data_IF_048863296790
#
_entry.id   IF_048863296790
#
_cell.length_a   1.000
_cell.length_b   1.000
_cell.length_c   1.000
_cell.angle_alpha   90.00
_cell.angle_beta   90.00
_cell.angle_gamma   90.00
#
_symmetry.space_group_name_H-M   'P 1'
#
loop_
_entity.id
_entity.type
_entity.pdbx_description
1 polymer ?
#
# COMPACT_ATOMS: atom_id res chain seq x y z
N UNK A 1 26.34 7.56 -21.60
CA UNK A 1 25.75 6.69 -20.51
C UNK A 1 26.26 6.21 -19.69
N UNK A 2 25.02 6.18 -18.07
CA UNK A 2 25.25 5.72 -17.40
C UNK A 2 24.83 4.03 -17.56
N UNK A 3 26.56 3.83 -17.57
CA UNK A 3 26.28 2.24 -17.62
C UNK A 3 25.93 0.92 -16.14
N UNK A 4 26.39 1.71 -15.00
CA UNK A 4 26.13 0.77 -14.14
C UNK A 4 25.41 2.21 -13.03
N UNK A 5 24.80 1.11 -12.03
CA UNK A 5 23.96 1.96 -10.38
C UNK A 5 24.75 1.79 -9.77
N UNK A 6 25.16 2.42 -9.18
CA UNK A 6 25.77 1.99 -7.27
C UNK A 6 25.11 1.89 -6.56
N UNK A 7 25.16 1.18 -5.50
CA UNK A 7 24.55 0.70 -4.40
C UNK A 7 25.27 0.77 -3.10
N UNK A 8 24.91 1.92 -2.29
CA UNK A 8 25.63 1.67 -1.56
C UNK A 8 25.21 1.25 0.10
N UNK A 9 25.36 0.07 0.55
CA UNK A 9 24.45 -0.23 1.89
C UNK A 9 26.46 -0.38 2.98
N UNK A 10 25.47 0.68 4.05
CA UNK A 10 26.11 0.94 4.61
C UNK A 10 27.86 1.01 5.11
N UNK A 11 28.02 1.72 4.09
CA UNK A 11 29.36 1.73 3.72
C UNK A 11 30.11 1.01 2.42
N UNK A 12 29.43 -0.22 2.20
CA UNK A 12 29.94 -1.03 1.41
C UNK A 12 29.21 -0.48 -0.03
N UNK A 13 30.24 -0.44 -1.16
CA UNK A 13 29.60 0.41 -2.41
C UNK A 13 29.84 -1.16 -3.24
N UNK A 14 28.44 -1.33 -3.88
CA UNK A 14 28.22 -2.38 -5.40
C UNK A 14 27.49 -1.92 -6.49
N UNK A 15 28.90 -2.20 -7.24
CA UNK A 15 28.33 -1.87 -8.76
C UNK A 15 27.29 -2.62 -8.99
N UNK A 16 26.33 -2.09 -9.36
CA UNK A 16 25.22 -3.10 -10.35
C UNK A 16 24.75 -2.35 -11.20
N UNK A 17 25.62 -3.67 -12.40
CA UNK A 17 25.44 -3.11 -13.63
C UNK A 17 24.43 -3.34 -14.47
N UNK A 18 24.13 -2.61 -15.27
CA UNK A 18 23.18 -2.65 -16.25
C UNK A 18 22.32 -3.84 -17.14
N UNK A 19 23.32 -4.64 -17.56
CA UNK A 19 23.42 -5.92 -17.43
C UNK A 19 22.23 -6.86 -16.71
N UNK A 20 22.72 -6.83 -15.35
CA UNK A 20 22.08 -7.22 -14.24
C UNK A 20 20.99 -7.09 -13.92
N UNK A 21 20.60 -5.57 -14.10
CA UNK A 21 19.11 -4.91 -14.47
C UNK A 21 18.42 -6.05 -15.53
N UNK A 22 19.01 -5.76 -16.84
CA UNK A 22 18.25 -6.50 -17.68
C UNK A 22 18.31 -8.46 -17.27
N UNK A 23 19.13 -8.83 -16.65
CA UNK A 23 18.98 -10.24 -16.74
C UNK A 23 18.28 -10.47 -15.23
N UNK A 24 17.97 -9.88 -14.53
CA UNK A 24 16.61 -9.45 -13.50
C UNK A 24 15.89 -10.33 -14.21
N UNK A 25 14.57 -10.78 -13.52
CA UNK A 25 13.28 -11.46 -13.73
C UNK A 25 12.30 -9.90 -14.07
N UNK A 26 11.81 -10.25 -15.31
CA UNK A 26 11.13 -9.08 -15.82
C UNK A 26 9.87 -8.39 -15.54
N UNK A 27 9.94 -6.97 -14.82
CA UNK A 27 8.45 -6.57 -14.32
C UNK A 27 8.25 -5.73 -15.76
N UNK A 28 6.78 -5.85 -16.09
CA UNK A 28 5.64 -4.99 -16.54
C UNK A 28 4.86 -4.49 -15.75
N UNK A 29 4.90 -3.25 -16.51
CA UNK A 29 4.13 -1.51 -15.67
C UNK A 29 2.57 -2.17 -16.29
N UNK A 30 2.07 -2.57 -15.63
CA UNK A 30 0.70 -2.27 -15.86
C UNK A 30 -0.12 -1.14 -16.09
N UNK A 31 -0.83 -0.93 -17.05
CA UNK A 31 -1.72 0.17 -17.80
C UNK A 31 -2.05 0.57 -16.54
N UNK A 32 -2.97 -0.06 -15.72
CA UNK A 32 -3.86 0.28 -14.19
C UNK A 32 -3.29 1.26 -13.48
N UNK A 33 -2.02 0.51 -13.03
CA UNK A 33 -1.36 1.32 -11.80
C UNK A 33 -0.47 2.07 -12.89
N UNK A 34 0.02 2.40 -13.90
CA UNK A 34 0.45 3.55 -14.18
C UNK A 34 0.49 3.90 -15.86
N UNK A 35 -0.52 4.81 -16.09
CA UNK A 35 -0.95 4.96 -18.04
C UNK A 35 0.28 5.22 -18.68
N UNK A 36 0.95 6.36 -17.56
CA UNK A 36 2.05 6.88 -18.42
C UNK A 36 3.48 5.93 -18.44
N UNK A 37 3.13 4.73 -18.04
CA UNK A 37 4.63 4.25 -17.83
C UNK A 37 3.83 2.88 -18.46
N UNK A 38 2.91 2.86 -18.93
CA UNK A 38 2.39 1.06 -19.56
C UNK A 38 3.15 0.82 -20.42
N UNK A 39 3.05 -0.73 -20.11
CA UNK A 39 4.16 -1.28 -20.84
C UNK A 39 5.82 -1.45 -20.57
N UNK A 40 6.11 -0.23 -20.29
CA UNK A 40 7.54 -0.44 -19.79
C UNK A 40 8.09 -1.84 -19.14
N UNK A 41 9.39 -1.95 -19.63
CA UNK A 41 9.96 -3.35 -18.67
C UNK A 41 10.53 -3.06 -17.49
N UNK A 42 10.92 -3.42 -16.58
CA UNK A 42 12.11 -3.24 -15.80
C UNK A 42 12.13 -4.55 -15.20
N UNK A 43 12.91 -4.00 -13.91
CA UNK A 43 13.16 -5.46 -12.90
C UNK A 43 13.20 -4.67 -11.51
N UNK A 44 12.89 -5.88 -10.87
CA UNK A 44 12.07 -5.47 -9.56
C UNK A 44 13.26 -5.18 -8.61
N UNK A 45 13.75 -4.03 -7.77
CA UNK A 45 15.09 -3.55 -6.89
C UNK A 45 15.06 -5.05 -5.85
N UNK A 46 13.95 -5.84 -5.41
CA UNK A 46 13.93 -6.83 -4.32
C UNK A 46 14.59 -7.88 -5.04
N UNK A 47 14.83 -8.01 -6.31
CA UNK A 47 15.31 -9.14 -7.20
C UNK A 47 17.10 -8.62 -7.91
N UNK A 48 17.59 -7.72 -7.50
CA UNK A 48 18.46 -6.73 -8.28
C UNK A 48 19.56 -6.56 -6.76
N UNK A 49 18.89 -6.55 -5.69
CA UNK A 49 19.34 -5.93 -4.48
C UNK A 49 20.08 -7.41 -3.45
N UNK A 50 20.84 -7.38 -2.53
CA UNK A 50 20.76 -8.24 -1.85
C UNK A 50 19.88 -7.77 -0.60
N UNK A 51 19.45 -8.73 0.32
CA UNK A 51 18.08 -9.22 1.10
C UNK A 51 18.60 -7.84 1.83
N UNK A 52 17.50 -6.23 1.93
CA UNK A 52 18.04 -5.81 2.61
C UNK A 52 17.24 -5.87 3.90
N UNK A 53 17.44 -5.51 4.97
CA UNK A 53 16.99 -5.45 6.25
C UNK A 53 15.79 -4.43 6.40
N UNK A 54 14.34 -4.68 6.55
CA UNK A 54 13.27 -4.05 6.79
C UNK A 54 13.45 -2.65 7.44
N UNK A 55 14.57 -1.96 8.79
CA UNK A 55 15.08 -1.07 9.29
C UNK A 55 15.97 -0.16 8.73
N UNK A 56 16.16 -0.95 7.32
CA UNK A 56 17.07 0.23 6.70
C UNK A 56 16.27 1.38 5.64
N UNK A 57 16.79 2.50 5.92
CA UNK A 57 16.34 3.59 4.76
C UNK A 57 16.94 3.70 3.48
N UNK A 58 16.50 3.87 2.21
CA UNK A 58 17.25 4.19 1.02
C UNK A 58 17.23 5.21 0.84
N UNK A 59 18.13 5.81 0.10
CA UNK A 59 17.61 7.21 -0.78
C UNK A 59 18.40 7.03 -2.19
N UNK A 60 17.51 7.19 -3.34
CA UNK A 60 17.71 7.21 -4.56
C UNK A 60 18.22 8.96 -5.30
N UNK A 61 19.33 8.65 -5.87
CA UNK A 61 20.24 9.94 -6.52
C UNK A 61 20.27 9.88 -8.03
N UNK A 62 19.55 10.83 -8.13
CA UNK A 62 19.75 10.89 -10.12
C UNK A 62 21.47 11.82 -10.45
N UNK A 63 21.31 11.67 -11.93
CA UNK A 63 22.41 11.64 -12.46
C UNK A 63 22.02 13.57 -12.63
N UNK A 64 21.00 13.75 -12.57
CA UNK A 64 20.34 15.30 -12.65
C UNK A 64 21.11 16.27 -10.74
N UNK A 65 21.31 14.95 -9.73
CA UNK A 65 21.57 15.88 -8.71
C UNK A 65 19.96 15.86 -7.95
N UNK A 66 19.05 15.03 -8.18
CA UNK A 66 17.67 14.88 -7.73
C UNK A 66 18.23 14.09 -6.90
N UNK A 67 17.83 14.03 -5.58
CA UNK A 67 17.88 13.07 -4.13
C UNK A 67 16.57 12.83 -3.74
N UNK A 68 15.71 11.58 -3.61
CA UNK A 68 14.81 11.22 -2.91
C UNK A 68 14.20 11.67 -1.44
N UNK A 69 13.58 12.08 -0.91
CA UNK A 69 13.17 11.72 0.61
C UNK A 69 13.68 10.46 0.83
N UNK A 70 14.23 9.94 1.81
CA UNK A 70 14.46 8.58 2.21
C UNK A 70 13.01 7.51 1.95
N UNK A 71 13.40 6.25 1.84
CA UNK A 71 12.19 5.14 1.50
C UNK A 71 12.80 4.34 2.29
N UNK A 72 11.30 3.84 3.02
CA UNK A 72 11.47 2.38 3.71
C UNK A 72 11.98 1.19 3.38
N UNK A 73 13.27 0.29 4.10
CA UNK A 73 13.86 -0.31 2.58
C UNK A 73 12.30 -1.40 2.14
N UNK A 74 11.34 -1.69 3.07
CA UNK A 74 9.97 -2.61 2.65
C UNK A 74 9.58 -1.87 1.80
N UNK A 75 9.78 -0.36 1.42
CA UNK A 75 8.81 0.07 0.41
C UNK A 75 9.33 -0.05 -0.84
N UNK A 76 11.34 0.06 -0.55
CA UNK A 76 12.31 0.01 -1.68
C UNK A 76 12.15 -0.70 -2.29
N UNK A 77 12.48 -1.96 -1.47
CA UNK A 77 12.08 -3.76 -2.46
C UNK A 77 10.68 -3.33 -3.17
N UNK A 78 10.19 -2.30 -2.97
CA UNK A 78 8.68 -3.03 -4.27
C UNK A 78 8.86 -1.79 -5.27
N UNK A 79 9.62 -1.30 -5.02
CA UNK A 79 10.11 -0.13 -6.50
C UNK A 79 10.41 -1.10 -8.13
N UNK A 80 10.41 -0.40 -9.23
CA UNK A 80 10.57 -1.66 -9.86
C UNK A 80 11.73 -0.42 -10.88
N UNK A 81 12.88 -1.23 -11.30
CA UNK A 81 14.07 -0.31 -11.71
C UNK A 81 14.06 -0.12 -13.74
N UNK A 82 13.35 0.36 -13.96
CA UNK A 82 12.65 0.47 -15.24
C UNK A 82 14.14 0.37 -16.31
N UNK A 83 14.16 -0.17 -17.36
CA UNK A 83 15.62 -0.10 -18.08
C UNK A 83 14.54 -0.08 -19.55
N UNK A 84 13.68 -0.43 -20.30
CA UNK A 84 13.19 -0.82 -21.69
C UNK A 84 11.93 0.56 -21.57
N UNK A 85 11.74 0.77 -22.46
CA UNK A 85 10.84 1.88 -22.87
C UNK A 85 9.35 0.51 -23.16
N UNK A 86 8.10 1.52 -23.76
CA UNK A 86 7.12 0.13 -24.21
C UNK A 86 6.99 -0.05 -25.38
N UNK A 87 7.41 0.42 -26.30
CA UNK A 87 8.22 0.80 -27.74
C UNK A 87 9.10 -0.65 -27.95
N UNK A 88 9.59 -1.77 -26.65
CA UNK A 88 11.02 -2.20 -26.71
C UNK A 88 12.60 -1.46 -26.80
N UNK A 89 12.41 -0.26 -26.87
CA UNK A 89 13.41 0.32 -27.21
C UNK A 89 14.11 0.44 -25.95
N UNK A 90 15.70 0.44 -25.40
CA UNK A 90 16.42 0.63 -24.45
C UNK A 90 16.08 2.32 -23.80
N UNK A 91 15.52 2.14 -22.57
CA UNK A 91 15.70 4.21 -22.25
C UNK A 91 16.91 4.32 -21.87
N UNK A 92 17.35 5.93 -22.24
CA UNK A 92 18.42 6.25 -22.43
C UNK A 92 19.24 6.37 -21.17
N UNK A 93 18.72 6.25 -20.37
CA UNK A 93 18.45 5.91 -18.21
C UNK A 93 17.49 5.68 -17.69
N UNK A 94 18.34 4.61 -16.97
CA UNK A 94 17.52 4.20 -15.75
C UNK A 94 16.63 4.56 -15.17
N UNK A 95 15.35 4.53 -15.03
CA UNK A 95 14.30 4.99 -14.10
C UNK A 95 14.30 4.29 -12.71
N UNK A 96 13.92 4.75 -11.46
CA UNK A 96 13.26 4.38 -10.68
C UNK A 96 11.46 4.72 -10.35
N UNK A 97 10.84 3.74 -10.42
CA UNK A 97 8.99 3.64 -10.22
C UNK A 97 8.36 2.63 -8.93
N UNK A 98 7.69 3.47 -8.89
CA UNK A 98 6.81 2.80 -7.58
C UNK A 98 5.49 2.91 -7.65
N UNK A 99 4.92 2.03 -7.25
CA UNK A 99 3.44 1.35 -7.66
C UNK A 99 2.56 2.50 -6.58
N UNK A 100 1.03 2.83 -7.04
CA UNK A 100 0.68 3.79 -6.04
C UNK A 100 0.45 3.39 -4.71
N UNK A 101 0.77 4.38 -3.75
CA UNK A 101 0.26 4.33 -2.44
C UNK A 101 1.73 3.14 -1.81
N UNK A 102 2.82 3.09 -2.57
CA UNK A 102 4.11 2.62 -1.72
C UNK A 102 5.19 4.03 -2.10
N UNK A 103 5.84 4.54 -1.19
CA UNK A 103 7.15 5.20 -1.17
C UNK A 103 6.90 6.38 -1.49
N UNK A 104 5.37 6.98 -1.34
CA UNK A 104 4.63 8.49 -1.70
C UNK A 104 5.47 9.37 -0.98
N UNK A 105 5.73 10.86 -1.46
CA UNK A 105 6.27 12.00 -1.21
C UNK A 105 6.39 12.85 -2.06
N UNK A 106 6.07 13.97 -0.90
CA UNK A 106 5.92 15.26 -1.27
C UNK A 106 6.39 15.70 -2.56
N UNK A 107 5.21 16.42 -3.41
CA UNK A 107 6.31 16.78 -5.18
C UNK A 107 7.17 17.59 -4.62
N UNK A 108 7.98 17.92 -5.77
CA UNK A 108 9.29 19.33 -5.49
C UNK A 108 8.28 20.21 -5.24
N UNK A 109 6.89 20.76 -6.24
CA UNK A 109 6.29 21.91 -5.76
C UNK A 109 5.27 21.69 -4.66
N UNK A 110 5.64 20.99 -3.83
CA UNK A 110 5.33 21.00 -2.60
C UNK A 110 3.17 20.98 -2.64
N UNK A 111 2.56 20.57 -4.05
CA UNK A 111 1.32 20.86 -4.37
C UNK A 111 0.50 19.74 -4.50
N UNK A 112 0.93 18.16 -4.39
CA UNK A 112 0.54 16.75 -4.00
C UNK A 112 1.36 16.25 -3.72
N UNK A 113 1.04 15.14 -3.00
CA UNK A 113 1.73 13.77 -2.96
C UNK A 113 1.82 12.84 -4.08
N UNK A 114 2.85 12.30 -4.24
CA UNK A 114 2.76 10.77 -5.22
C UNK A 114 3.72 10.07 -4.90
N UNK A 115 3.73 8.83 -5.52
CA UNK A 115 4.74 7.44 -5.08
C UNK A 115 5.89 8.20 -6.29
N UNK A 116 7.28 7.77 -5.72
CA UNK A 116 8.58 8.41 -6.15
C UNK A 116 8.44 8.03 -7.22
N UNK A 117 9.27 8.64 -8.59
CA UNK A 117 9.11 8.22 -10.28
C UNK A 117 10.73 9.57 -10.59
N UNK A 118 11.70 8.66 -9.99
CA UNK A 118 13.16 9.38 -10.47
C UNK A 118 13.34 8.80 -11.85
N UNK A 119 13.58 9.23 -12.93
CA UNK A 119 14.38 9.68 -13.88
C UNK A 119 16.39 9.61 -14.10
N UNK A 120 16.71 9.14 -14.38
CA UNK A 120 18.28 8.89 -14.49
C UNK A 120 19.03 8.06 -13.10
N UNK A 121 18.40 6.87 -12.30
CA UNK A 121 18.97 6.97 -10.93
C UNK A 121 20.60 6.25 -11.23
N UNK A 122 21.28 6.78 -11.11
CA UNK A 122 22.54 6.44 -10.74
C UNK A 122 23.38 5.90 -9.13
N UNK A 123 22.37 6.25 -8.33
CA UNK A 123 22.64 5.78 -7.14
C UNK A 123 21.35 5.31 -6.18
N UNK A 124 21.77 3.94 -5.40
CA UNK A 124 21.04 3.70 -4.24
C UNK A 124 21.67 3.58 -3.04
N UNK A 125 21.41 4.49 -1.95
CA UNK A 125 21.93 4.81 -1.21
C UNK A 125 21.10 4.68 0.49
N UNK A 126 21.32 2.59 0.63
CA UNK A 126 20.99 2.36 2.09
C UNK A 126 21.69 2.58 3.02
N UNK A 127 21.14 3.66 4.26
CA UNK A 127 21.54 3.64 5.61
C UNK A 127 20.80 3.16 6.63
N UNK A 128 21.69 2.73 7.43
CA UNK A 128 20.40 2.38 9.32
C UNK A 128 20.35 3.90 9.83
N UNK A 129 18.78 4.22 9.78
CA UNK A 129 18.23 5.08 10.43
C UNK A 129 18.00 4.91 11.81
N UNK A 130 17.72 5.45 12.73
CA UNK A 130 17.00 5.37 14.10
C UNK A 130 15.42 5.60 13.68
N UNK A 131 14.83 4.15 14.19
CA UNK A 131 13.21 3.94 14.26
C UNK A 131 12.11 5.41 14.38
N UNK A 132 12.59 6.15 15.51
CA UNK A 132 11.90 7.15 15.44
C UNK A 132 12.45 8.24 13.51
N UNK A 133 13.32 8.83 13.38
CA UNK A 133 12.96 9.43 12.06
C UNK A 133 12.70 8.99 11.05
N UNK A 134 12.78 7.14 10.89
CA UNK A 134 12.31 6.40 10.16
C UNK A 134 11.25 6.35 9.79
N UNK A 135 9.96 6.45 11.23
CA UNK A 135 8.90 6.45 11.55
C UNK A 135 8.21 8.35 10.97
N UNK A 136 9.03 9.26 11.56
CA UNK A 136 8.21 10.65 11.38
C UNK A 136 9.03 10.75 9.56
N UNK A 137 9.19 10.27 8.89
CA UNK A 137 8.94 10.39 7.28
C UNK A 137 7.42 9.60 7.07
N UNK A 138 7.01 8.81 7.21
CA UNK A 138 6.02 7.85 7.53
C UNK A 138 4.84 8.71 7.97
N UNK A 139 4.82 9.48 9.11
CA UNK A 139 4.13 10.14 9.99
C UNK A 139 2.48 10.69 8.93
N UNK A 140 2.87 11.61 8.17
CA UNK A 140 1.68 12.51 7.31
C UNK A 140 0.72 11.28 6.61
N UNK A 141 1.62 10.41 5.91
CA UNK A 141 0.69 9.09 5.20
C UNK A 141 0.13 8.52 6.43
N UNK A 142 0.31 7.95 7.50
CA UNK A 142 -0.26 6.99 8.66
C UNK A 142 -1.54 8.19 8.83
N UNK A 143 -0.86 9.27 9.29
CA UNK A 143 -1.91 10.42 10.04
C UNK A 143 -2.83 10.17 9.08
N UNK A 144 -2.99 11.39 7.56
CA UNK A 144 -4.21 10.94 7.07
C UNK A 144 -4.73 9.74 6.44
N UNK A 145 -4.10 8.28 6.32
CA UNK A 145 -4.77 7.37 6.32
C UNK A 145 -5.82 6.76 7.16
N UNK A 146 -5.12 6.95 8.47
CA UNK A 146 -6.20 6.88 10.24
C UNK A 146 -6.98 7.42 10.12
N UNK A 147 -7.10 8.67 9.72
CA UNK A 147 -8.26 9.72 9.94
C UNK A 147 -9.59 9.70 8.55
N UNK A 148 -9.23 9.29 7.63
CA UNK A 148 -9.88 9.17 6.27
C UNK A 148 -10.40 7.30 6.78
N UNK A 149 -9.85 6.21 6.72
CA UNK A 149 -10.22 5.21 6.78
C UNK A 149 -10.82 4.15 7.78
N UNK A 150 -9.79 4.96 9.21
CA UNK A 150 -9.81 4.55 10.43
C UNK A 150 -10.63 5.00 11.35
N UNK A 151 -11.31 5.96 11.45
CA UNK A 151 -11.39 6.72 12.56
C UNK A 151 -12.76 6.42 13.36
N UNK A 152 -13.56 5.36 12.73
CA UNK A 152 -13.78 4.01 14.53
C UNK A 152 -13.11 3.55 15.07
N UNK A 153 -11.52 3.39 14.72
CA UNK A 153 -10.79 2.60 15.07
C UNK A 153 -10.02 3.31 16.27
N UNK A 154 -9.67 4.62 15.78
CA UNK A 154 -9.27 5.81 16.92
C UNK A 154 -10.24 5.80 17.66
N UNK A 155 -11.08 5.65 17.56
CA UNK A 155 -12.65 5.92 18.80
C UNK A 155 -12.35 4.62 19.95
N UNK A 156 -12.03 3.94 19.31
CA UNK A 156 -12.18 2.42 19.64
C UNK A 156 -10.62 2.01 20.75
N UNK A 157 -9.46 3.01 20.17
CA UNK A 157 -8.12 3.03 20.47
C UNK A 157 -8.52 3.62 22.01
N UNK A 158 -9.19 5.30 21.91
CA UNK A 158 -8.87 5.87 23.01
C UNK A 158 -10.11 5.54 24.15
N UNK A 159 -11.09 4.63 23.62
CA UNK A 159 -12.16 3.76 24.82
C UNK A 159 -11.69 2.58 25.74
N UNK A 160 -10.53 2.22 24.84
CA UNK A 160 -10.02 0.94 25.70
C UNK A 160 -8.54 1.09 25.97
N UNK A 161 -7.62 1.69 25.24
CA UNK A 161 -6.42 2.00 25.85
C UNK A 161 -6.15 3.52 26.39
N UNK A 162 -7.05 4.03 26.24
CA UNK A 162 -6.81 5.29 26.66
C UNK A 162 -8.02 5.58 27.83
N UNK A 163 -8.17 4.59 28.63
CA UNK A 163 -9.17 4.76 29.58
C UNK A 163 -10.48 5.74 28.79
N UNK A 164 -11.14 6.14 28.02
CA UNK A 164 -11.91 7.23 27.88
C UNK A 164 -13.05 6.85 27.20
N UNK A 165 -13.86 6.01 27.83
CA UNK A 165 -14.96 5.14 27.65
C UNK A 165 -16.41 5.96 27.25
N UNK A 166 -16.12 7.45 27.25
CA UNK A 166 -17.21 8.33 26.57
C UNK A 166 -16.43 8.73 25.50
N UNK A 167 -15.02 8.25 24.44
CA UNK A 167 -14.75 9.31 23.75
C UNK A 167 -15.76 8.82 22.18
N UNK A 168 -15.94 10.12 21.97
CA UNK A 168 -16.92 10.20 20.50
C UNK A 168 -16.35 10.01 19.45
N UNK A 169 -15.30 11.24 19.75
CA UNK A 169 -14.66 11.18 18.03
C UNK A 169 -13.40 11.50 18.18
N UNK A 170 -12.65 11.25 17.16
CA UNK A 170 -10.95 11.14 17.38
C UNK A 170 -10.17 11.49 16.57
N UNK A 171 -9.56 12.06 16.28
CA UNK A 171 -8.58 12.69 15.39
C UNK A 171 -7.19 12.37 15.52
N UNK A 172 -6.21 11.55 14.47
CA UNK A 172 -5.23 11.10 15.06
C UNK A 172 -3.90 12.59 14.62
N UNK A 173 -3.29 12.94 15.30
CA UNK A 173 -2.36 14.45 15.49
C UNK A 173 -0.67 13.82 15.56
N UNK A 174 -0.42 13.01 15.45
CA UNK A 174 0.95 12.43 15.86
C UNK A 174 1.37 11.23 15.83
N UNK A 175 2.15 10.33 15.17
CA UNK A 175 2.81 9.00 15.40
C UNK A 175 4.35 9.19 15.39
N UNK A 176 4.57 8.54 16.82
CA UNK A 176 5.76 8.23 17.30
C UNK A 176 6.33 6.65 17.85
N UNK A 177 7.44 6.50 18.10
CA UNK A 177 7.77 5.55 18.47
C UNK A 177 6.85 4.94 19.75
N UNK A 178 6.63 5.82 20.88
CA UNK A 178 5.97 5.18 21.90
C UNK A 178 4.26 5.18 21.52
N UNK A 179 3.98 5.92 20.48
CA UNK A 179 2.31 5.87 19.66
C UNK A 179 1.97 6.47 19.43
N UNK A 180 0.39 6.44 19.24
CA UNK A 180 -0.27 7.19 18.67
C UNK A 180 -0.86 8.66 19.52
N UNK A 181 -0.59 9.33 19.24
CA UNK A 181 -0.88 10.98 19.84
C UNK A 181 -2.29 11.53 19.10
N UNK A 182 -3.25 11.95 19.84
CA UNK A 182 -4.85 11.82 19.27
C UNK A 182 -5.47 12.94 20.37
N UNK A 183 -6.58 13.35 19.35
CA UNK A 183 -7.03 14.38 19.70
C UNK A 183 -8.43 13.58 19.96
N UNK A 184 -9.10 13.92 21.30
CA UNK A 184 -9.90 13.27 21.80
C UNK A 184 -11.30 13.92 21.94
N UNK A 185 -12.60 13.77 21.45
CA UNK A 185 -13.78 14.52 21.51
C UNK A 185 -14.62 13.69 22.86
N UNK A 186 -14.90 14.08 23.68
CA UNK A 186 -15.88 13.44 24.62
C UNK A 186 -17.53 13.71 24.12
N UNK A 187 -18.55 12.43 24.18
CA UNK A 187 -19.50 12.71 23.77
C UNK A 187 -20.42 13.64 24.71
N UNK A 188 -20.26 13.45 25.92
CA UNK A 188 -21.23 14.47 27.05
C UNK A 188 -21.05 15.08 27.20
N UNK A 189 -19.78 15.92 27.37
CA UNK A 189 -19.12 17.22 27.63
C UNK A 189 -18.95 17.85 26.48
N UNK A 190 -18.53 17.38 25.17
CA UNK A 190 -18.09 17.78 24.00
C UNK A 190 -16.43 18.14 24.62
N UNK A 191 -16.22 18.23 25.56
CA UNK A 191 -14.42 18.84 25.50
C UNK A 191 -13.57 17.70 25.03
N UNK A 192 -12.69 18.77 24.60
CA UNK A 192 -11.68 18.08 23.51
C UNK A 192 -10.31 17.31 24.50
N UNK A 193 -9.28 16.58 24.50
CA UNK A 193 -8.20 16.14 24.93
C UNK A 193 -7.50 15.59 24.48
N UNK A 194 -6.14 15.75 24.30
CA UNK A 194 -4.64 15.39 24.24
C UNK A 194 -4.50 13.90 24.93
N UNK A 195 -4.54 12.73 24.08
CA UNK A 195 -4.52 11.58 24.93
C UNK A 195 -2.79 10.98 24.27
N UNK A 196 -2.22 10.32 24.53
CA UNK A 196 -1.31 9.23 24.07
C UNK A 196 -1.28 7.88 24.19
N UNK A 197 -2.06 7.44 23.11
CA UNK A 197 -2.45 5.47 22.72
C UNK A 197 -1.19 5.26 23.01
N UNK A 198 -0.53 4.48 23.80
CA UNK A 198 0.33 3.39 23.92
C UNK A 198 0.51 2.26 22.72
N UNK A 199 1.71 1.71 22.27
CA UNK A 199 1.16 0.63 21.62
C UNK A 199 1.44 -1.09 22.24
N UNK A 200 0.85 -1.52 21.73
CA UNK A 200 0.66 -3.09 22.44
C UNK A 200 2.48 -3.61 22.36
N UNK A 201 3.36 -2.90 21.98
CA UNK A 201 4.34 -3.82 21.91
C UNK A 201 5.73 -2.50 21.81
N UNK A 202 7.07 -2.44 21.95
CA UNK A 202 8.21 -1.24 21.39
C UNK A 202 7.93 -1.76 19.96
N UNK A 203 8.14 -0.32 19.14
CA UNK A 203 8.20 -0.46 17.60
C UNK A 203 9.63 -0.88 17.58
N UNK A 204 10.10 -1.78 16.83
CA UNK A 204 11.54 -1.77 16.53
C UNK A 204 11.92 -1.78 14.58
N UNK A 205 10.67 -1.34 14.12
CA UNK A 205 10.51 -0.70 12.76
C UNK A 205 9.48 -0.08 12.24
N UNK A 206 9.53 1.15 11.92
CA UNK A 206 8.39 1.61 11.37
C UNK A 206 7.62 1.11 10.08
N UNK A 207 8.11 -0.21 9.76
CA UNK A 207 6.97 -0.84 8.65
C UNK A 207 5.73 -1.40 9.93
N UNK A 208 6.82 -1.89 10.83
CA UNK A 208 5.77 -2.67 12.00
C UNK A 208 4.31 -1.88 12.58
N UNK A 209 4.39 -0.41 12.11
CA UNK A 209 3.04 0.53 12.85
C UNK A 209 2.12 -0.15 12.12
N UNK A 210 2.28 -0.81 10.89
CA UNK A 210 0.63 -1.19 10.61
C UNK A 210 0.18 -2.71 11.10
N UNK A 211 1.13 -3.27 11.53
CA UNK A 211 0.75 -4.50 11.79
C UNK A 211 -0.18 -4.23 13.49
N UNK A 212 1.22 -3.33 14.39
CA UNK A 212 0.82 -3.11 15.83
C UNK A 212 -1.11 -2.37 15.79
N UNK A 213 -1.22 -1.16 14.64
CA UNK A 213 -2.34 -0.71 14.61
C UNK A 213 -3.39 -1.81 13.91
N UNK A 214 -3.24 -2.84 13.48
CA UNK A 214 -4.29 -4.06 12.71
C UNK A 214 -4.43 -4.72 14.34
N UNK A 215 -3.33 -4.87 15.19
CA UNK A 215 -3.17 -5.77 16.52
C UNK A 215 -4.12 -5.09 17.44
N UNK A 216 -3.97 -4.13 17.99
CA UNK A 216 -4.40 -2.76 18.64
C UNK A 216 -6.03 -2.86 18.06
N UNK A 217 -6.45 -2.71 17.09
CA UNK A 217 -7.94 -2.61 16.48
C UNK A 217 -8.69 -4.46 17.03
N UNK A 218 -8.09 -5.26 16.05
CA UNK A 218 -8.54 -6.09 17.11
C UNK A 218 -8.80 -6.44 18.57
N UNK A 219 -7.90 -6.26 19.26
CA UNK A 219 -7.63 -6.06 20.99
C UNK A 219 -9.25 -5.02 21.26
N UNK A 220 -8.70 -4.32 20.71
CA UNK A 220 -10.02 -3.01 20.89
C UNK A 220 -11.24 -3.31 20.70
N UNK A 221 -11.19 -3.89 19.60
CA UNK A 221 -13.09 -4.45 18.81
C UNK A 221 -13.42 -6.00 19.99
N UNK A 222 -12.77 -6.53 20.25
CA UNK A 222 -12.51 -7.51 20.97
C UNK A 222 -13.10 -7.03 22.68
N UNK A 223 -12.45 -6.05 23.15
CA UNK A 223 -13.02 -5.68 24.36
C UNK A 223 -14.43 -5.09 24.87
N UNK A 224 -14.18 -4.12 23.35
CA UNK A 224 -15.38 -3.38 23.05
C UNK A 224 -16.81 -4.35 23.28
N UNK A 225 -16.83 -5.66 22.79
CA UNK A 225 -17.61 -6.61 22.52
C UNK A 225 -18.59 -6.43 21.15
N UNK A 226 -19.84 -7.51 21.48
CA UNK A 226 -20.62 -7.47 20.01
C UNK A 226 -21.52 -6.10 19.22
N UNK A 227 -22.40 -6.15 20.87
CA UNK A 227 -22.53 -4.86 20.35
C UNK A 227 -22.15 -3.64 19.92
N UNK A 228 -20.82 -3.40 20.24
CA UNK A 228 -20.29 -1.97 19.82
C UNK A 228 -19.77 -2.49 18.22
N UNK A 229 -19.35 -3.83 18.12
CA UNK A 229 -19.06 -4.13 16.91
C UNK A 229 -20.06 -3.97 15.53
N UNK A 230 -21.13 -4.44 16.30
CA UNK A 230 -22.47 -4.50 15.47
C UNK A 230 -22.67 -2.37 14.89
N UNK A 231 -22.97 -1.84 16.12
CA UNK A 231 -23.56 -0.92 15.94
C UNK A 231 -22.11 0.38 15.09
N UNK A 232 -21.32 -0.08 15.20
CA UNK A 232 -19.86 0.33 14.30
C UNK A 232 -19.83 -0.01 12.61
N UNK A 233 -20.94 -1.03 12.24
CA UNK A 233 -21.26 -1.27 11.29
C UNK A 233 -19.34 -2.14 10.55
N UNK A 234 -18.79 -2.88 11.61
CA UNK A 234 -17.48 -3.74 11.31
C UNK A 234 -18.16 -4.80 10.76
N UNK A 235 -18.95 -5.18 10.59
CA UNK A 235 -19.52 -6.47 9.48
C UNK A 235 -19.88 -5.80 8.41
N UNK A 236 -20.53 -4.85 8.17
CA UNK A 236 -21.18 -4.25 7.12
C UNK A 236 -20.14 -4.42 5.61
N UNK A 237 -19.21 -4.49 5.80
CA UNK A 237 -18.09 -4.28 4.72
C UNK A 237 -17.81 -5.83 4.08
N UNK A 238 -17.65 -6.07 5.38
CA UNK A 238 -17.49 -8.19 4.98
C UNK A 238 -19.01 -8.81 4.46
N UNK A 239 -20.27 -8.08 5.16
CA UNK A 239 -21.53 -8.71 4.32
C UNK A 239 -21.64 -7.99 3.50
N UNK A 240 -21.55 -6.85 2.76
CA UNK A 240 -21.29 -6.44 1.72
C UNK A 240 -20.76 -6.78 0.51
N UNK A 241 -19.54 -7.48 0.44
CA UNK A 241 -18.76 -7.81 -0.29
C UNK A 241 -19.57 -9.47 -0.54
N UNK A 242 -19.14 -10.05 0.76
CA UNK A 242 -20.21 -11.81 0.50
C UNK A 242 -21.59 -11.33 -0.45
N UNK A 243 -22.77 -10.23 -0.25
CA UNK A 243 -24.08 -10.09 -0.50
C UNK A 243 -23.42 -9.30 -2.51
N UNK A 244 -22.36 -9.03 -2.60
CA UNK A 244 -22.03 -8.95 -3.98
C UNK A 244 -21.18 -10.44 -4.82
N UNK A 245 -20.68 -10.82 -3.98
CA UNK A 245 -20.18 -12.17 -4.55
C UNK A 245 -21.44 -13.14 -5.10
N UNK A 246 -22.67 -13.43 -3.82
CA UNK A 246 -23.96 -13.71 -3.88
C UNK A 246 -24.23 -13.56 -5.15
N UNK A 247 -24.37 -12.41 -5.08
CA UNK A 247 -25.40 -11.35 -6.74
C UNK A 247 -24.55 -11.97 -7.97
N UNK A 248 -23.13 -12.19 -8.03
CA UNK A 248 -22.43 -12.35 -9.42
C UNK A 248 -23.33 -13.94 -9.73
N UNK A 249 -22.89 -14.46 -8.02
CA UNK A 249 -23.26 -16.40 -8.40
C UNK A 249 -24.82 -16.45 -8.95
N UNK A 250 -25.80 -15.41 -8.75
CA UNK A 250 -27.02 -15.66 -8.84
C UNK A 250 -26.97 -15.41 -10.43
N UNK A 251 -26.61 -14.20 -10.93
CA UNK A 251 -26.46 -13.75 -12.02
C UNK A 251 -25.78 -14.62 -13.02
N UNK A 252 -24.88 -15.14 -12.68
CA UNK A 252 -24.52 -16.33 -13.64
C UNK A 252 -25.07 -17.51 -13.62
N UNK A 253 -25.91 -17.75 -12.60
CA UNK A 253 -26.82 -19.09 -12.71
C UNK A 253 -28.08 -18.88 -13.60
N UNK A 254 -28.68 -17.60 -13.38
CA UNK A 254 -29.79 -16.79 -14.66
C UNK A 254 -29.06 -16.95 -15.95
N UNK A 255 -28.09 -16.50 -16.34
CA UNK A 255 -27.71 -16.88 -17.42
C UNK A 255 -27.24 -18.47 -18.10
N UNK A 256 -27.04 -19.03 -17.23
CA UNK A 256 -27.26 -20.44 -17.62
C UNK A 256 -28.61 -21.59 -18.11
N UNK A 257 -29.09 -20.81 -16.89
CA UNK A 257 -30.62 -21.46 -17.18
C UNK A 257 -31.29 -20.77 -18.81
N UNK A 258 -30.75 -19.25 -19.15
CA UNK A 258 -31.69 -19.03 -19.93
C UNK A 258 -30.96 -19.67 -21.36
N UNK A 259 -29.40 -20.07 -21.31
CA UNK A 259 -28.75 -20.90 -22.44
C UNK A 259 -29.12 -22.14 -22.41
N UNK A 260 -29.82 -23.00 -21.55
CA UNK A 260 -29.99 -23.83 -21.54
C UNK A 260 -31.26 -24.00 -22.15
N UNK A 261 -32.37 -22.98 -21.80
CA UNK A 261 -33.46 -23.16 -22.37
C UNK A 261 -33.85 -22.74 -24.08
N UNK A 262 -32.70 -21.85 -24.18
CA UNK A 262 -32.34 -21.86 -25.78
C UNK A 262 -32.15 -22.80 -26.12
N UNK A 263 -31.12 -23.68 -25.87
CA UNK A 263 -30.20 -25.10 -26.70
C UNK A 263 -31.50 -25.91 -26.41
N UNK A 264 -32.31 -26.13 -25.54
CA UNK A 264 -33.19 -27.49 -25.77
C UNK A 264 -34.40 -26.76 -26.90
N UNK A 265 -34.71 -25.45 -26.87
CA UNK A 265 -35.55 -25.06 -27.91
C UNK A 265 -34.66 -24.83 -29.06
N UNK A 266 -33.73 -24.59 -29.55
CA UNK A 266 -32.92 -25.20 -30.96
C UNK A 266 -32.95 -26.69 -31.45
N UNK A 267 -32.64 -27.60 -30.10
CA UNK A 267 -32.52 -29.04 -30.48
C UNK A 267 -34.28 -29.14 -30.73
N UNK A 268 -35.11 -28.66 -30.17
CA UNK A 268 -36.31 -29.57 -30.71
C UNK A 268 -36.72 -29.09 -32.01
N UNK A 269 -36.58 -27.83 -32.51
CA UNK A 269 -36.68 -27.06 -33.82
C UNK A 269 -35.98 -28.11 -35.00
N UNK A 270 -35.00 -28.51 -34.51
CA UNK A 270 -33.84 -29.45 -35.45
C UNK A 270 -34.17 -30.78 -35.57
N UNK A 271 -34.74 -31.45 -34.36
CA UNK A 271 -35.71 -32.64 -34.50
C UNK A 271 -37.10 -32.67 -35.17
N UNK A 272 -37.96 -32.06 -35.19
CA UNK A 272 -38.86 -31.13 -36.22
C UNK A 272 -38.82 -31.79 -37.22
N UNK A 273 -37.60 -30.97 -37.58
CA UNK A 273 -37.35 -31.33 -38.94
C UNK A 273 -36.96 -31.94 -39.80
N UNK A 274 -36.00 -32.98 -39.04
CA UNK A 274 -35.56 -34.40 -38.98
C UNK A 274 -36.60 -35.56 -39.44
N UNK A 275 -37.57 -35.59 -38.90
CA UNK A 275 -38.78 -36.21 -38.96
C UNK A 275 -39.99 -36.04 -40.14
N UNK A 276 -39.75 -34.83 -40.91
CA UNK A 276 -40.67 -34.59 -42.37
C UNK A 276 -39.46 -34.79 -43.35
N UNK A 277 -38.63 -36.05 -43.62
CA UNK A 277 -38.23 -36.60 -44.83
C UNK A 277 -38.37 -37.86 -44.32
#
# INVERSE_FOLDING_TARGET
MVANMELLLCSESTAVPLAAVRGAPSYVVPAELSPKLAGCTGALISAIFPPISPHLVGVLIASDGLVTQPILASELVQGVLLHTAADGSALSNMRAWFPPGIAVQPSPCKTHVSAVNVKGVIACVVVEKDVADALAMSEARIISHMNTDHADSLVAFARVFGGLPDAGSTTLTGVNVAGFSMCVTLSKSKETSSLLVRYSRPVRAASEIRSIAVEMHQAAYSALGLRYRLSQGYYLKTVAMAMRELRRGLAARQLWLLGGVALLATALVAQRRIGQK
#
